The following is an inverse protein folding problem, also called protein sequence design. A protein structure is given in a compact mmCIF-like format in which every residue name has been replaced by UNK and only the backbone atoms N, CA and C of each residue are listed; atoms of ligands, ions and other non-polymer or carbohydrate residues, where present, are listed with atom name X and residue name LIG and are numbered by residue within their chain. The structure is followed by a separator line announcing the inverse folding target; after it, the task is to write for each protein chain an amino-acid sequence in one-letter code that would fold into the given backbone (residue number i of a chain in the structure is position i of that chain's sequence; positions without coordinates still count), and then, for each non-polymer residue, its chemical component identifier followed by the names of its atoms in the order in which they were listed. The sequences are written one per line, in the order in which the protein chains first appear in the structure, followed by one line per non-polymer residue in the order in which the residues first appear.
data_IF_990691906545
#
_entry.id   IF_990691906545
#
_cell.length_a   1.000
_cell.length_b   1.000
_cell.length_c   1.000
_cell.angle_alpha   90.00
_cell.angle_beta   90.00
_cell.angle_gamma   90.00
#
_symmetry.space_group_name_H-M   'P 1'
#
loop_
_entity.id
_entity.type
_entity.pdbx_description
1 polymer ?
#
# COMPACT_ATOMS: atom_id res chain seq x y z
N UNK A 1 -13.36 11.10 -12.58
CA UNK A 1 -12.32 11.19 -11.55
C UNK A 1 -12.30 12.42 -10.95
N UNK A 2 -12.27 12.71 -9.41
CA UNK A 2 -12.12 13.46 -8.48
C UNK A 2 -10.70 13.87 -7.73
N UNK A 3 -9.94 14.08 -8.46
CA UNK A 3 -8.92 14.60 -7.93
C UNK A 3 -8.57 15.59 -6.29
N UNK A 4 -8.76 15.14 -5.67
CA UNK A 4 -8.00 16.49 -4.13
C UNK A 4 -7.03 16.37 -4.63
N UNK A 5 -6.08 17.57 -4.14
CA UNK A 5 -5.19 18.37 -3.87
C UNK A 5 -5.27 18.74 -2.32
N UNK A 6 -4.94 18.21 -1.78
CA UNK A 6 -4.98 18.54 -0.21
C UNK A 6 -3.48 19.06 0.23
N UNK A 7 -3.62 20.10 1.01
CA UNK A 7 -2.31 20.95 1.02
C UNK A 7 -1.80 20.11 2.03
N UNK A 8 -1.99 19.45 3.20
CA UNK A 8 -1.56 18.63 4.38
C UNK A 8 -2.68 17.25 4.71
N UNK A 9 -1.76 16.48 4.87
CA UNK A 9 -2.46 15.47 5.22
C UNK A 9 -1.95 14.59 7.02
N UNK A 10 -2.64 14.87 7.62
CA UNK A 10 -2.14 13.84 8.87
C UNK A 10 -3.09 12.60 8.95
N UNK A 11 -2.01 11.74 8.94
CA UNK A 11 -2.44 10.25 9.86
C UNK A 11 -2.46 9.77 10.87
N UNK A 12 -3.18 9.50 11.84
CA UNK A 12 -2.96 8.81 12.53
C UNK A 12 -3.76 7.00 12.73
N UNK A 13 -2.81 5.99 12.91
CA UNK A 13 -2.97 4.85 13.13
C UNK A 13 -2.52 4.30 14.73
N UNK A 14 -3.63 3.42 14.73
CA UNK A 14 -3.38 2.78 16.34
C UNK A 14 -3.11 1.28 15.97
N UNK A 15 -1.69 1.36 15.82
CA UNK A 15 -0.64 0.08 15.38
C UNK A 15 -1.18 -0.99 16.09
N UNK A 16 -1.96 -1.11 17.91
CA UNK A 16 -1.79 -1.84 18.28
C UNK A 16 -3.74 -2.79 18.03
N UNK A 17 -3.87 -2.09 17.26
CA UNK A 17 -5.41 -2.42 16.65
C UNK A 17 -5.22 -2.97 15.41
N UNK A 18 -4.03 -3.30 15.05
CA UNK A 18 -3.92 -4.18 13.59
C UNK A 18 -3.66 -5.19 13.89
N UNK A 19 -4.23 -6.42 13.82
CA UNK A 19 -4.24 -7.76 13.24
C UNK A 19 -3.11 -8.15 12.53
N UNK A 20 -2.95 -7.83 11.04
CA UNK A 20 -2.51 -8.67 9.92
C UNK A 20 -2.30 -7.33 8.89
N UNK A 21 -0.59 -7.35 8.46
CA UNK A 21 -0.11 -6.73 7.31
C UNK A 21 -0.19 -7.66 6.60
N UNK A 22 -0.44 -7.44 4.88
CA UNK A 22 -0.24 -8.05 4.20
C UNK A 22 0.27 -6.94 2.43
N UNK A 23 1.40 -7.88 2.40
CA UNK A 23 1.65 -7.45 1.25
C UNK A 23 1.18 -8.23 -0.09
N UNK A 24 0.34 -7.61 -0.74
CA UNK A 24 -0.43 -8.14 -1.80
C UNK A 24 -0.06 -7.72 -3.19
N UNK A 25 0.19 -8.53 -4.17
CA UNK A 25 0.74 -8.38 -5.53
C UNK A 25 -0.56 -9.15 -6.49
N UNK A 26 -1.14 -8.17 -7.43
CA UNK A 26 -1.99 -7.93 -8.36
C UNK A 26 -1.85 -7.23 -9.18
N UNK A 27 -2.50 -8.40 -10.78
CA UNK A 27 -2.63 -7.60 -12.07
C UNK A 27 -3.45 -6.19 -12.21
N UNK A 28 -3.19 -5.31 -12.74
CA UNK A 28 -4.06 -4.04 -12.49
C UNK A 28 -3.65 -3.80 -13.73
N UNK A 29 -4.54 -2.27 -14.49
CA UNK A 29 -4.43 -1.74 -15.70
C UNK A 29 -3.34 -1.55 -16.46
N UNK A 30 -2.20 -1.62 -15.57
CA UNK A 30 -0.95 -0.88 -16.68
C UNK A 30 0.41 -1.68 -16.19
N UNK A 31 0.37 -3.17 -15.72
CA UNK A 31 0.70 -4.26 -15.51
C UNK A 31 0.62 -4.35 -13.37
N UNK A 32 1.59 -5.16 -13.02
CA UNK A 32 1.28 -5.50 -11.23
C UNK A 32 1.36 -4.10 -11.10
N UNK A 33 0.56 -4.66 -9.48
CA UNK A 33 0.55 -3.33 -8.63
C UNK A 33 0.52 -3.88 -7.30
N UNK A 34 1.44 -4.04 -6.33
CA UNK A 34 2.18 -3.90 -5.21
C UNK A 34 1.56 -3.01 -3.98
N UNK A 35 0.33 -3.04 -3.27
CA UNK A 35 -0.18 -2.77 -2.27
C UNK A 35 0.00 -3.25 -0.40
N UNK A 36 0.47 -2.66 0.40
CA UNK A 36 0.80 -2.61 1.45
C UNK A 36 -1.09 -2.43 2.32
N UNK A 37 -1.16 -3.08 2.98
CA UNK A 37 -2.30 -3.78 3.16
C UNK A 37 -2.81 -3.95 5.14
N UNK A 38 -3.15 -3.46 5.64
CA UNK A 38 -3.57 -3.65 7.36
C UNK A 38 -4.47 -3.87 7.32
N UNK A 39 -5.44 -5.11 8.42
CA UNK A 39 -6.42 -5.61 8.78
C UNK A 39 -6.77 -5.66 10.05
N UNK A 40 -7.96 -5.24 10.32
CA UNK A 40 -8.46 -5.50 12.31
C UNK A 40 -8.85 -6.69 12.76
N UNK A 41 -8.79 -7.31 13.52
CA UNK A 41 -8.97 -8.50 14.12
C UNK A 41 -10.50 -9.50 13.42
N UNK A 42 -11.36 -8.30 12.91
CA UNK A 42 -12.85 -8.49 12.17
C UNK A 42 -12.66 -8.64 10.71
N UNK A 43 -11.22 -8.38 9.93
CA UNK A 43 -10.74 -8.59 8.46
C UNK A 43 -11.32 -7.09 7.98
N UNK A 44 -11.56 -6.37 8.86
CA UNK A 44 -11.75 -5.21 8.03
C UNK A 44 -10.63 -4.29 7.40
N UNK A 45 -10.78 -3.91 6.29
CA UNK A 45 -9.26 -2.87 5.75
C UNK A 45 -9.17 -1.46 6.41
N UNK A 46 -8.21 -1.66 7.00
CA UNK A 46 -7.88 -0.55 7.95
C UNK A 46 -7.39 0.95 7.04
N UNK A 47 -6.09 0.25 6.53
CA UNK A 47 -5.26 0.74 5.62
C UNK A 47 -4.48 0.62 4.45
N UNK A 48 -4.81 1.14 3.27
CA UNK A 48 -4.02 0.55 1.94
C UNK A 48 -3.43 1.46 1.14
N UNK A 49 -1.84 1.27 1.13
CA UNK A 49 -1.09 2.39 0.61
C UNK A 49 -0.48 1.62 -0.89
N UNK A 50 -0.38 2.67 -1.66
CA UNK A 50 0.02 2.11 -3.03
C UNK A 50 1.26 3.08 -3.46
N UNK A 51 2.34 2.64 -4.33
CA UNK A 51 3.21 3.18 -4.27
C UNK A 51 2.93 3.94 -6.02
N UNK A 52 1.32 4.41 -6.48
CA UNK A 52 1.46 4.78 -7.90
C UNK A 52 0.42 5.82 -7.53
N UNK A 53 0.73 6.88 -8.60
CA UNK A 53 -0.04 7.63 -9.11
C UNK A 53 -1.24 7.06 -9.76
N UNK A 54 -2.66 7.93 -9.71
CA UNK A 54 -3.78 7.41 -10.25
C UNK A 54 -3.49 7.75 -11.83
N UNK A 55 -2.23 8.50 -12.66
CA UNK A 55 -2.69 8.58 -13.90
C UNK A 55 -0.74 7.69 -14.28
N UNK A 56 -0.18 7.27 -13.47
CA UNK A 56 1.28 6.96 -13.72
C UNK A 56 1.11 5.56 -14.77
N UNK A 57 1.52 5.29 -15.43
CA UNK A 57 1.93 4.08 -16.07
C UNK A 57 2.45 2.82 -16.05
N UNK A 58 3.37 3.16 -14.79
CA UNK A 58 3.95 2.05 -13.84
C UNK A 58 3.82 2.24 -12.62
N UNK A 59 4.32 1.33 -11.55
CA UNK A 59 4.84 1.30 -10.32
C UNK A 59 5.45 2.38 -10.08
N UNK A 60 5.92 3.03 -9.11
CA UNK A 60 6.75 3.84 -8.43
C UNK A 60 8.01 2.71 -8.47
N UNK A 61 9.55 3.02 -9.05
CA UNK A 61 10.77 2.03 -8.78
C UNK A 61 10.70 2.09 -7.09
N UNK A 62 10.99 3.21 -6.10
CA UNK A 62 11.33 4.06 -5.04
C UNK A 62 10.15 2.94 -4.27
N UNK A 63 9.14 2.76 -4.77
CA UNK A 63 8.43 1.53 -4.01
C UNK A 63 8.04 -0.30 -4.40
N UNK A 64 8.76 -0.32 -5.89
CA UNK A 64 9.24 -1.77 -5.68
C UNK A 64 10.29 -1.74 -5.04
N UNK A 65 11.30 -1.36 -5.14
CA UNK A 65 12.62 -1.30 -4.11
C UNK A 65 12.32 -1.59 -2.39
N UNK A 66 11.19 -0.61 -2.11
CA UNK A 66 11.08 -0.72 -0.62
C UNK A 66 10.23 -1.92 -1.06
N UNK A 67 9.35 -2.65 -1.23
CA UNK A 67 8.31 -3.98 -1.03
C UNK A 67 9.50 -5.07 -1.62
N UNK A 68 10.57 -5.12 -2.65
CA UNK A 68 11.70 -5.57 -2.12
C UNK A 68 12.64 -6.03 -1.10
N UNK A 69 12.95 -4.79 -0.46
CA UNK A 69 13.70 -4.84 0.74
C UNK A 69 12.49 -5.34 1.82
N UNK A 70 11.60 -5.22 2.34
CA UNK A 70 10.36 -5.78 3.02
C UNK A 70 10.57 -7.29 2.87
N UNK A 71 10.10 -8.36 1.68
CA UNK A 71 9.94 -8.90 1.51
C UNK A 71 11.31 -9.72 1.89
N UNK A 72 12.44 -9.36 1.51
CA UNK A 72 13.45 -9.67 2.08
C UNK A 72 14.20 -9.84 3.42
N UNK A 73 13.71 -8.59 3.98
CA UNK A 73 13.41 -8.66 5.46
C UNK A 73 12.42 -9.54 6.44
N UNK A 74 11.14 -9.65 5.89
CA UNK A 74 10.62 -10.82 6.75
C UNK A 74 9.90 -11.87 6.17
N UNK A 75 11.54 -12.40 4.68
CA UNK A 75 11.29 -13.35 4.16
C UNK A 75 10.26 -14.10 4.00
N UNK A 76 9.02 -13.32 2.73
CA UNK A 76 7.93 -13.60 2.19
C UNK A 76 8.16 -13.41 0.62
#
# INVERSE_FOLDING_TARGET
MIIYIIKSLDIFLDDAKLAELWFVRRPGSNGIVHSIEAYDERRNLVLQLFGRPADAAAESEAWRALIAEVRQTYGL
#
